data_IF_720028700966
#
_entry.id   IF_720028700966
#
_cell.length_a   1.000
_cell.length_b   1.000
_cell.length_c   1.000
_cell.angle_alpha   90.00
_cell.angle_beta   90.00
_cell.angle_gamma   90.00
#
_symmetry.space_group_name_H-M   'P 1'
#
loop_
_entity.id
_entity.type
_entity.pdbx_description
1 polymer ?
#
# COMPACT_ATOMS: atom_id res chain seq x y z
N UNK A 1 -22.24 11.73 -1.59
CA UNK A 1 -21.04 11.93 -1.24
C UNK A 1 -20.90 12.12 0.35
N UNK A 2 -21.77 13.13 0.85
CA UNK A 2 -21.89 13.51 2.81
C UNK A 2 -22.17 11.96 3.44
N UNK A 3 -23.31 11.10 2.85
CA UNK A 3 -23.53 9.73 3.50
C UNK A 3 -22.27 8.84 3.36
N UNK A 4 -21.05 8.92 2.96
CA UNK A 4 -20.18 8.03 2.38
C UNK A 4 -19.08 8.47 3.61
N UNK A 5 -18.61 9.91 3.36
CA UNK A 5 -18.01 10.74 4.46
C UNK A 5 -18.58 10.25 6.17
N UNK A 6 -19.69 10.11 6.05
CA UNK A 6 -20.60 9.89 7.03
C UNK A 6 -20.01 8.63 7.99
N UNK A 7 -20.17 7.52 7.01
CA UNK A 7 -19.42 5.81 7.02
C UNK A 7 -18.23 6.13 7.61
N UNK A 8 -17.20 6.70 7.07
CA UNK A 8 -15.93 6.76 7.17
C UNK A 8 -15.43 6.57 8.13
N UNK A 9 -15.92 7.78 9.14
CA UNK A 9 -15.93 8.37 10.01
C UNK A 9 -16.21 8.10 11.43
N UNK A 10 -17.00 7.17 10.95
CA UNK A 10 -18.05 6.68 12.54
C UNK A 10 -17.86 6.32 12.94
N UNK A 11 -17.61 6.16 14.08
CA UNK A 11 -17.41 5.30 15.28
C UNK A 11 -18.03 4.21 15.54
N UNK A 12 -18.79 3.61 14.69
CA UNK A 12 -19.38 2.35 14.45
C UNK A 12 -18.29 1.22 13.76
N UNK A 13 -18.46 0.68 14.18
CA UNK A 13 -17.07 -0.37 13.15
C UNK A 13 -17.73 -1.21 12.20
N UNK A 14 -18.92 -1.48 12.29
CA UNK A 14 -19.95 -1.90 11.31
C UNK A 14 -20.20 -0.85 9.89
N UNK A 15 -20.04 0.57 10.48
CA UNK A 15 -20.67 1.84 9.32
C UNK A 15 -18.98 1.92 8.73
N UNK A 16 -18.07 1.80 9.58
CA UNK A 16 -16.88 1.95 9.00
C UNK A 16 -16.32 1.12 7.69
N UNK A 17 -16.55 -0.07 8.13
CA UNK A 17 -16.58 -1.27 7.14
C UNK A 17 -17.07 -1.04 5.93
N UNK A 18 -18.46 -0.99 6.34
CA UNK A 18 -19.77 -0.45 5.01
C UNK A 18 -19.11 0.68 3.88
N UNK A 19 -18.73 2.06 4.68
CA UNK A 19 -18.28 2.86 4.32
C UNK A 19 -16.92 2.59 3.21
N UNK A 20 -16.01 1.62 3.55
CA UNK A 20 -14.95 1.16 3.60
C UNK A 20 -15.67 0.34 1.71
N UNK A 21 -15.75 -0.80 2.22
CA UNK A 21 -16.55 -1.75 1.13
C UNK A 21 -17.40 -0.42 -0.17
N UNK A 22 -17.46 0.29 -0.05
CA UNK A 22 -18.45 1.47 -0.57
C UNK A 22 -17.56 2.14 -1.57
N UNK A 23 -16.46 2.94 -0.99
CA UNK A 23 -15.38 3.41 -0.87
C UNK A 23 -14.39 2.57 -2.76
N UNK A 24 -14.40 1.34 -2.13
CA UNK A 24 -13.57 0.52 -2.98
C UNK A 24 -14.46 0.38 -4.04
N UNK A 25 -15.83 0.44 -3.88
CA UNK A 25 -16.38 -0.12 -5.61
C UNK A 25 -16.42 0.70 -6.26
N UNK A 26 -16.52 1.98 -5.62
CA UNK A 26 -17.19 3.54 -6.47
C UNK A 26 -15.82 4.19 -6.55
N UNK A 27 -14.71 4.04 -6.00
CA UNK A 27 -13.51 4.99 -5.96
C UNK A 27 -13.68 6.32 -6.27
N UNK A 28 -14.59 7.17 -5.99
CA UNK A 28 -14.76 8.75 -6.07
C UNK A 28 -13.30 8.92 -6.24
N UNK A 29 -12.58 10.45 -7.08
CA UNK A 29 -11.57 10.94 -7.02
C UNK A 29 -11.90 12.08 -6.33
N UNK A 30 -13.12 12.35 -5.82
CA UNK A 30 -13.44 13.65 -4.96
C UNK A 30 -12.81 13.83 -3.98
N UNK A 31 -12.22 15.32 -3.65
CA UNK A 31 -11.29 15.67 -2.65
C UNK A 31 -12.63 15.37 -1.22
N UNK A 32 -13.40 15.52 -1.32
CA UNK A 32 -14.77 15.87 -0.63
C UNK A 32 -14.34 14.50 0.38
N UNK A 33 -14.15 13.26 0.01
CA UNK A 33 -14.14 11.78 0.70
C UNK A 33 -12.48 11.54 0.59
N UNK A 34 -11.11 12.51 0.41
CA UNK A 34 -9.79 12.52 1.02
C UNK A 34 -9.77 12.25 1.78
N UNK A 35 -10.35 13.03 3.42
CA UNK A 35 -9.21 12.94 4.62
C UNK A 35 -10.19 12.06 5.09
N UNK A 36 -11.25 11.87 5.11
CA UNK A 36 -12.02 10.30 5.65
C UNK A 36 -11.55 9.22 4.88
N UNK A 37 -10.92 8.98 3.32
CA UNK A 37 -10.52 7.87 3.01
C UNK A 37 -9.22 7.78 3.96
N UNK A 38 -8.56 8.98 3.93
CA UNK A 38 -7.23 8.64 4.81
C UNK A 38 -6.77 8.10 5.93
N UNK A 39 -8.13 8.57 6.80
CA UNK A 39 -8.42 8.39 8.02
C UNK A 39 -8.44 6.87 8.48
N UNK A 40 -9.06 5.95 7.06
CA UNK A 40 -8.72 4.38 6.96
C UNK A 40 -7.20 3.87 6.96
N UNK A 41 -6.18 4.58 6.89
CA UNK A 41 -5.20 4.09 6.99
C UNK A 41 -4.70 3.75 8.75
N UNK A 42 -5.37 4.47 9.22
CA UNK A 42 -5.23 4.32 10.87
C UNK A 42 -6.35 3.42 11.59
N UNK A 43 -7.26 2.31 10.83
CA UNK A 43 -8.73 1.45 11.64
C UNK A 43 -8.05 0.70 12.19
N UNK A 44 -8.68 0.10 13.11
CA UNK A 44 -8.90 -0.85 13.99
C UNK A 44 -8.61 -2.20 12.60
N UNK A 45 -9.04 -2.36 11.84
CA UNK A 45 -9.47 -3.23 11.16
C UNK A 45 -8.87 -3.16 9.86
N UNK A 46 -8.45 -4.32 9.35
CA UNK A 46 -7.33 -4.54 8.37
C UNK A 46 -7.54 -4.60 6.77
N UNK A 47 -9.32 -4.86 6.64
CA UNK A 47 -9.48 -4.68 5.47
C UNK A 47 -9.91 -3.09 5.38
N UNK A 48 -10.21 -2.14 6.00
CA UNK A 48 -10.48 -0.76 5.70
C UNK A 48 -8.29 0.24 5.66
N UNK A 49 -7.87 -0.70 6.64
CA UNK A 49 -6.09 0.12 5.88
C UNK A 49 -6.06 -0.25 4.62
N UNK A 50 -6.62 -1.30 4.42
CA UNK A 50 -6.21 -2.21 2.65
C UNK A 50 -6.90 -1.07 1.51
N UNK A 51 -8.00 -0.92 1.97
CA UNK A 51 -8.98 0.14 0.76
C UNK A 51 -8.41 1.22 1.45
N UNK A 52 -7.64 1.71 2.08
CA UNK A 52 -6.84 2.81 2.09
C UNK A 52 -5.88 2.96 1.01
N UNK A 53 -5.00 2.01 0.80
CA UNK A 53 -4.12 1.75 -0.19
C UNK A 53 -4.67 1.77 -1.09
N UNK A 54 -5.59 0.85 -2.04
CA UNK A 54 -6.41 0.85 -2.86
C UNK A 54 -6.89 2.16 -3.92
N UNK A 55 -7.31 2.69 -2.84
CA UNK A 55 -7.92 4.38 -2.98
C UNK A 55 -6.81 5.21 -3.26
N UNK A 56 -5.76 5.37 -2.61
CA UNK A 56 -4.62 5.89 -2.97
C UNK A 56 -4.08 5.46 -4.29
N UNK A 57 -4.17 4.23 -4.65
CA UNK A 57 -3.66 3.16 -6.30
C UNK A 57 -4.48 4.26 -7.08
N UNK A 58 -5.56 4.02 -7.22
CA UNK A 58 -6.61 4.72 -7.86
C UNK A 58 -7.08 5.64 -7.97
N UNK A 59 -7.23 6.82 -7.00
CA UNK A 59 -7.32 8.23 -6.99
C UNK A 59 -5.61 8.91 -7.57
N UNK A 60 -4.80 8.31 -7.57
CA UNK A 60 -3.34 8.49 -7.58
C UNK A 60 -3.15 9.66 -6.52
N UNK A 61 -3.45 9.95 -5.26
CA UNK A 61 -3.23 10.62 -4.76
C UNK A 61 -2.17 10.52 -3.64
N UNK A 62 -1.41 11.45 -3.91
CA UNK A 62 0.12 11.07 -3.17
C UNK A 62 0.36 12.45 -2.68
N UNK A 63 0.89 12.53 -0.74
CA UNK A 63 1.89 13.91 -0.48
C UNK A 63 2.31 13.25 0.90
N UNK A 64 2.95 14.22 1.48
CA UNK A 64 3.50 13.49 2.88
C UNK A 64 2.80 12.56 3.75
N UNK A 65 1.50 13.29 4.10
CA UNK A 65 0.65 12.75 5.03
C UNK A 65 0.23 11.14 4.15
N UNK A 66 0.08 11.41 3.07
CA UNK A 66 -0.55 9.60 2.35
C UNK A 66 0.93 8.73 2.16
N UNK A 67 1.95 9.35 2.43
CA UNK A 67 3.22 8.72 1.94
C UNK A 67 3.80 8.04 3.32
N UNK A 68 3.37 8.89 4.53
CA UNK A 68 3.87 8.31 5.85
C UNK A 68 2.67 6.77 6.10
N UNK A 69 1.47 7.95 6.03
CA UNK A 69 0.34 5.90 6.09
C UNK A 69 0.59 5.07 4.92
N UNK A 70 1.15 5.27 3.90
CA UNK A 70 1.57 4.09 3.08
C UNK A 70 2.94 3.17 3.71
N UNK A 71 3.58 3.82 4.14
CA UNK A 71 5.00 3.10 4.57
C UNK A 71 4.35 2.59 6.10
N UNK A 72 3.44 2.83 6.74
CA UNK A 72 2.86 2.13 7.70
C UNK A 72 2.36 0.85 7.38
N UNK A 73 1.49 0.79 6.15
CA UNK A 73 0.78 -0.66 5.63
C UNK A 73 2.35 -1.39 5.10
N UNK A 74 3.53 -1.15 4.87
CA UNK A 74 4.55 -2.14 4.81
C UNK A 74 4.90 -3.09 6.51
N UNK A 75 4.79 -2.35 7.50
CA UNK A 75 4.48 -2.72 8.70
C UNK A 75 3.87 -3.37 9.15
N UNK A 76 2.33 -3.45 8.92
CA UNK A 76 1.12 -4.31 8.75
C UNK A 76 0.95 -5.36 9.21
N UNK A 77 0.53 -6.04 10.51
CA UNK A 77 0.45 -7.07 10.87
C UNK A 77 -0.62 -8.05 9.79
N UNK A 78 -1.66 -7.10 9.15
CA UNK A 78 -2.49 -7.52 8.40
C UNK A 78 -1.81 -8.07 6.99
N UNK A 79 -1.60 -8.98 6.46
CA UNK A 79 -0.99 -9.32 5.23
C UNK A 79 -1.55 -9.13 3.80
N UNK A 80 -2.80 -8.44 3.69
CA UNK A 80 -3.09 -8.09 2.97
C UNK A 80 -2.87 -6.22 2.75
N UNK A 81 -3.09 -5.89 3.78
CA UNK A 81 -2.70 -4.17 3.40
C UNK A 81 -0.79 -4.16 3.20
N UNK A 82 -0.37 -4.97 3.88
CA UNK A 82 1.20 -5.18 3.42
C UNK A 82 1.23 -5.42 1.76
N UNK A 83 0.43 -6.63 1.60
CA UNK A 83 0.59 -7.42 -0.14
C UNK A 83 -0.05 -5.69 -0.54
N UNK A 84 -0.67 -5.25 -0.70
CA UNK A 84 -1.45 -4.24 -1.14
C UNK A 84 -0.70 -3.02 -1.76
N UNK A 85 -0.13 -2.69 -0.48
CA UNK A 85 1.06 -1.62 0.16
C UNK A 85 2.44 -2.42 -0.92
N UNK A 86 3.00 -3.14 -1.22
CA UNK A 86 4.05 -3.71 -1.86
C UNK A 86 3.26 -3.60 -3.66
N UNK A 87 2.08 -3.97 -3.75
CA UNK A 87 1.89 -3.81 -5.22
C UNK A 87 1.16 -1.98 -5.23
N UNK A 88 1.38 -1.05 -4.65
CA UNK A 88 0.99 0.11 -4.96
C UNK A 88 2.40 0.44 -5.35
N UNK A 89 3.49 -0.15 -4.42
CA UNK A 89 5.12 0.83 -4.66
C UNK A 89 5.81 0.28 -5.84
N UNK A 90 5.17 -1.56 -6.16
CA UNK A 90 5.29 -1.56 -7.47
C UNK A 90 5.02 -0.82 -8.91
N UNK A 91 4.03 -0.49 -8.51
CA UNK A 91 3.03 0.10 -9.59
C UNK A 91 3.50 1.89 -9.93
N UNK A 92 3.55 2.22 -8.39
CA UNK A 92 3.70 3.91 -8.52
C UNK A 92 5.13 4.34 -9.53
N UNK A 93 5.00 5.65 -9.68
CA UNK A 93 6.00 6.38 -10.44
C UNK A 93 7.45 6.40 -9.18
N UNK A 94 8.80 6.70 -10.45
CA UNK A 94 10.50 6.36 -9.61
C UNK A 94 10.06 7.37 -8.55
N UNK A 95 9.84 8.88 -8.53
CA UNK A 95 10.00 9.68 -7.57
C UNK A 95 9.27 9.42 -6.09
N UNK A 96 7.70 9.29 -6.59
CA UNK A 96 7.20 8.42 -5.40
C UNK A 96 7.64 7.37 -4.86
N UNK A 97 8.18 6.42 -5.60
CA UNK A 97 8.96 5.08 -4.82
C UNK A 97 10.25 5.27 -4.40
N UNK A 98 11.09 6.43 -5.05
CA UNK A 98 12.14 6.87 -4.13
C UNK A 98 11.69 7.63 -2.84
N UNK A 99 10.82 8.94 -2.54
CA UNK A 99 10.42 9.42 -1.42
C UNK A 99 9.62 8.54 -0.45
N UNK A 100 9.11 7.14 -1.18
CA UNK A 100 8.42 6.34 -0.03
C UNK A 100 9.47 5.40 0.60
N UNK A 101 10.57 4.86 -0.11
CA UNK A 101 11.42 4.42 -0.08
C UNK A 101 12.39 4.92 1.44
N UNK A 102 12.90 5.90 1.22
CA UNK A 102 13.15 6.70 2.32
C UNK A 102 12.49 6.54 3.28
N UNK A 103 11.46 6.66 3.40
CA UNK A 103 10.42 7.43 4.54
C UNK A 103 10.34 5.54 5.49
N UNK A 104 10.42 4.59 4.62
CA UNK A 104 10.14 3.41 4.75
C UNK A 104 11.42 2.73 5.53
N UNK A 105 12.51 2.66 4.88
CA UNK A 105 13.87 3.01 5.89
C UNK A 105 14.34 3.69 6.67
N UNK A 106 14.00 4.90 6.84
CA UNK A 106 13.74 5.79 8.15
C UNK A 106 12.80 5.45 9.18
N UNK A 107 11.57 4.34 9.66
CA UNK A 107 10.65 4.05 9.92
C UNK A 107 10.09 4.91 10.29
N UNK A 108 9.32 5.58 9.10
CA UNK A 108 8.01 6.46 9.65
C UNK A 108 6.97 5.79 9.42
N UNK A 109 6.77 5.94 10.02
CA UNK A 109 4.82 5.24 10.80
C UNK A 109 5.12 3.66 11.12
N UNK A 110 6.71 3.19 11.84
CA UNK A 110 6.96 2.19 12.42
C UNK A 110 6.70 2.85 14.24
N UNK A 111 6.42 1.52 14.35
CA UNK A 111 6.16 1.35 15.85
C UNK A 111 7.27 2.33 16.61
N UNK A 112 7.28 2.79 17.94
CA UNK A 112 7.78 2.96 18.71
C UNK A 112 8.57 2.17 19.75
N UNK A 113 8.04 1.49 19.92
CA UNK A 113 8.19 0.06 21.17
C UNK A 113 8.92 -0.69 20.70
N UNK A 114 10.09 -1.02 21.51
CA UNK A 114 10.91 -2.44 21.24
C UNK A 114 10.49 -3.48 21.89
N UNK A 115 10.65 -4.78 21.80
CA UNK A 115 11.40 -5.02 20.79
C UNK A 115 10.71 -4.65 18.94
N UNK A 116 8.99 -4.47 18.84
CA UNK A 116 8.30 -4.04 17.99
C UNK A 116 8.76 -3.39 16.45
N UNK A 117 9.80 -2.49 16.96
CA UNK A 117 9.99 -1.75 16.11
C UNK A 117 10.86 -2.11 15.03
N UNK A 118 11.88 -3.21 15.61
CA UNK A 118 13.24 -3.75 14.98
C UNK A 118 12.48 -4.68 13.87
N UNK A 119 11.53 -5.12 14.76
CA UNK A 119 10.66 -6.39 13.95
C UNK A 119 9.88 -5.92 12.23
N UNK A 120 9.08 -4.50 12.39
CA UNK A 120 8.38 -3.67 11.53
C UNK A 120 10.00 -3.43 11.03
N UNK A 121 10.98 -2.55 11.05
CA UNK A 121 12.01 -2.52 10.15
C UNK A 121 12.21 -3.34 9.12
N UNK A 122 12.79 -4.40 9.35
CA UNK A 122 13.05 -5.56 9.19
C UNK A 122 12.28 -5.97 8.30
N UNK A 123 10.59 -5.77 8.46
CA UNK A 123 9.24 -6.28 7.39
C UNK A 123 9.17 -5.30 6.24
N UNK A 124 9.56 -3.98 6.54
CA UNK A 124 9.38 -2.92 5.49
C UNK A 124 10.33 -2.47 4.82
N UNK A 125 11.75 -3.07 5.12
CA UNK A 125 13.15 -3.64 4.58
C UNK A 125 12.83 -4.08 3.05
N UNK A 126 11.76 -5.18 3.88
CA UNK A 126 11.95 -6.73 2.88
C UNK A 126 10.77 -6.48 2.10
N UNK A 127 9.53 -5.96 1.86
CA UNK A 127 8.34 -5.43 1.40
C UNK A 127 8.84 -4.47 0.17
N UNK A 128 9.53 -3.24 0.60
CA UNK A 128 10.01 -2.58 0.13
C UNK A 128 11.63 -3.27 -0.95
N UNK A 129 12.36 -3.86 -0.45
CA UNK A 129 12.98 -5.02 -1.75
C UNK A 129 12.39 -5.90 -2.91
N UNK A 130 11.44 -6.32 -2.13
CA UNK A 130 10.48 -7.29 -2.95
C UNK A 130 9.75 -6.19 -4.27
N UNK A 131 8.67 -5.21 -3.83
CA UNK A 131 8.40 -4.17 -5.00
C UNK A 131 9.66 -3.46 -5.93
N UNK A 132 10.81 -3.63 -5.08
CA UNK A 132 12.25 -2.94 -6.41
C UNK A 132 12.37 -4.22 -6.62
N UNK A 133 12.33 -5.05 -7.03
CA UNK A 133 13.02 -5.84 -7.83
C UNK A 133 12.04 -6.21 -8.42
N UNK A 134 10.52 -6.32 -8.20
CA UNK A 134 9.38 -6.61 -8.87
C UNK A 134 9.36 -5.10 -10.13
N UNK A 135 9.59 -3.90 -9.47
CA UNK A 135 9.52 -2.67 -11.06
C UNK A 135 11.04 -2.84 -11.55
N UNK A 136 11.97 -3.50 -11.40
CA UNK A 136 13.25 -3.74 -12.08
C UNK A 136 13.23 -4.89 -13.20
N UNK A 137 11.83 -5.35 -13.01
CA UNK A 137 11.86 -6.64 -14.03
C UNK A 137 11.46 -8.03 -13.67
N UNK A 138 11.65 -8.61 -12.47
CA UNK A 138 12.50 -9.68 -12.14
C UNK A 138 10.85 -10.25 -11.58
N UNK A 139 11.17 -11.57 -12.19
CA UNK A 139 9.71 -12.96 -12.47
C UNK A 139 9.68 -12.78 -10.46
N UNK A 140 8.65 -13.29 -10.79
CA UNK A 140 7.88 -13.09 -8.87
C UNK A 140 8.17 -14.82 -8.30
N UNK A 141 8.65 -16.02 -9.26
CA UNK A 141 8.82 -16.91 -8.97
C UNK A 141 10.24 -16.62 -8.06
N UNK A 142 11.19 -16.33 -8.90
CA UNK A 142 12.79 -16.10 -8.39
C UNK A 142 12.40 -15.23 -6.85
N UNK A 143 11.97 -14.01 -7.13
CA UNK A 143 12.07 -13.20 -5.75
C UNK A 143 11.67 -13.93 -4.41
N UNK A 144 10.08 -14.98 -4.62
CA UNK A 144 9.82 -15.62 -3.75
C UNK A 144 10.83 -16.87 -3.20
N UNK A 145 12.10 -17.24 -3.82
CA UNK A 145 12.96 -18.43 -4.37
C UNK A 145 14.25 -17.32 -2.89
N UNK A 146 14.30 -16.47 -3.55
CA UNK A 146 15.47 -15.32 -2.61
C UNK A 146 15.05 -14.86 -1.58
N UNK A 147 13.41 -14.95 -1.18
CA UNK A 147 13.04 -14.35 -0.13
C UNK A 147 12.52 -14.83 0.84
N UNK A 148 13.17 -15.82 1.60
CA UNK A 148 12.97 -17.31 2.40
C UNK A 148 12.08 -16.75 3.86
N UNK A 149 11.76 -15.48 4.40
CA UNK A 149 11.29 -14.88 5.56
C UNK A 149 9.75 -13.95 4.94
N UNK A 150 9.55 -13.96 3.78
CA UNK A 150 8.01 -13.54 3.51
C UNK A 150 7.18 -14.71 3.30
N UNK A 151 5.98 -14.54 3.69
CA UNK A 151 5.05 -15.70 3.15
C UNK A 151 4.52 -15.81 1.86
N UNK A 152 4.07 -17.18 1.70
CA UNK A 152 3.86 -17.70 0.31
C UNK A 152 2.91 -16.90 -0.13
N UNK A 153 1.98 -16.81 0.31
CA UNK A 153 0.90 -15.99 0.15
C UNK A 153 1.26 -14.41 -0.35
N UNK A 154 2.02 -13.71 0.00
CA UNK A 154 2.72 -12.36 -0.20
C UNK A 154 2.47 -12.58 -1.76
N UNK A 155 3.38 -14.00 -2.54
CA UNK A 155 3.63 -14.14 -3.85
C UNK A 155 3.05 -14.54 -4.49
N UNK A 156 2.17 -15.68 -4.05
CA UNK A 156 0.88 -15.94 -4.89
C UNK A 156 -0.11 -14.94 -5.26
N UNK A 157 -0.41 -14.38 -4.08
CA UNK A 157 -1.17 -12.75 -4.61
C UNK A 157 -0.63 -11.88 -5.60
N UNK A 158 0.70 -11.54 -5.50
CA UNK A 158 1.31 -10.29 -6.56
C UNK A 158 1.53 -11.33 -8.06
N UNK A 159 1.45 -12.59 -8.17
CA UNK A 159 1.50 -12.73 -9.40
C UNK A 159 0.26 -12.74 -10.24
N UNK A 160 -0.75 -12.94 -9.69
CA UNK A 160 -1.97 -12.12 -10.07
C UNK A 160 -1.97 -10.90 -10.83
N UNK A 161 -1.58 -9.87 -10.22
CA UNK A 161 -0.95 -8.50 -10.88
C UNK A 161 -0.19 -8.46 -12.02
N UNK A 162 1.22 -9.88 -12.02
CA UNK A 162 1.99 -9.65 -13.08
C UNK A 162 2.13 -9.07 -14.54
N UNK A 163 0.60 -9.26 -14.98
CA UNK A 163 0.43 -9.21 -16.32
C UNK A 163 -0.11 -7.46 -16.41
N UNK A 164 -0.83 -6.76 -15.39
CA UNK A 164 -0.55 -5.53 -14.81
C UNK A 164 1.20 -4.54 -14.47
N UNK A 165 1.26 -5.42 -14.17
CA UNK A 165 3.05 -4.59 -13.76
C UNK A 165 3.85 -4.92 -14.94
N UNK A 166 3.75 -6.30 -15.85
CA UNK A 166 4.15 -6.04 -17.01
C UNK A 166 4.08 -4.85 -17.95
N UNK A 167 2.86 -4.60 -18.63
CA UNK A 167 2.15 -3.36 -18.70
C UNK A 167 3.00 -1.97 -18.43
N UNK A 168 2.90 -2.00 -17.07
CA UNK A 168 3.31 -0.52 -16.96
C UNK A 168 4.97 -0.33 -16.91
N UNK A 169 5.26 -1.65 -16.58
CA UNK A 169 7.13 -1.59 -17.36
C UNK A 169 7.70 -0.89 -18.48
N UNK A 170 6.81 -1.69 -18.90
CA UNK A 170 6.99 -1.16 -20.52
C UNK A 170 6.45 0.17 -20.90
N UNK A 171 5.35 0.88 -20.26
CA UNK A 171 5.02 2.08 -20.45
C UNK A 171 6.25 3.08 -19.54
N UNK A 172 6.46 2.47 -18.81
CA UNK A 172 7.83 3.57 -17.75
C UNK A 172 9.06 3.21 -18.75
N UNK A 173 9.49 2.28 -19.33
CA UNK A 173 10.70 2.66 -20.51
C UNK A 173 10.10 3.44 -21.51
N UNK A 174 9.24 3.50 -22.29
CA UNK A 174 8.89 4.40 -23.03
C UNK A 174 8.41 5.37 -22.84
N UNK A 175 8.39 5.92 -21.70
CA UNK A 175 7.87 7.77 -21.12
C UNK A 175 8.65 7.42 -19.68
N UNK A 176 10.02 7.56 -19.72
CA UNK A 176 11.02 7.93 -18.64
C UNK A 176 10.15 9.35 -18.31
N UNK A 177 9.30 9.19 -16.98
CA UNK A 177 9.24 10.36 -16.83
C UNK A 177 10.26 10.80 -15.79
N UNK A 178 11.23 12.22 -16.20
CA UNK A 178 11.82 13.00 -15.76
C UNK A 178 11.51 13.76 -14.77
#
# INVERSE_FOLDING_TARGET
MDFLVGFLISPITEERLKGAYYLGESVPKNEVVRDAAIELADDPLGYCRRIFVQYVLISNLYDDVVAVRLASGLYDFDIHVRIETINWAAYTNDKRFDHFSKLVLSGAGARKSKPWRAFDLKRGARGLEIARRIRDGEVIEKIAEDTPGEDSFTFDYLKNFEGRLSRYREKRKAHPLH
#
